data_IF_926700893897
#
_entry.id   IF_926700893897
#
_cell.length_a   1.000
_cell.length_b   1.000
_cell.length_c   1.000
_cell.angle_alpha   90.00
_cell.angle_beta   90.00
_cell.angle_gamma   90.00
#
_symmetry.space_group_name_H-M   'P 1'
#
loop_
_entity.id
_entity.type
_entity.pdbx_description
1 polymer ?
#
# COMPACT_ATOMS: atom_id res chain seq x y z
N UNK A 1 15.45 13.07 -5.80
CA UNK A 1 14.05 13.32 -6.16
C UNK A 1 13.03 13.49 -5.13
N UNK A 2 12.34 14.98 -5.23
CA UNK A 2 11.29 14.90 -3.98
C UNK A 2 9.87 14.03 -4.06
N UNK A 3 9.72 12.87 -3.15
CA UNK A 3 8.65 12.11 -3.32
C UNK A 3 7.81 12.66 -2.07
N UNK A 4 6.98 13.11 -2.63
CA UNK A 4 5.45 14.11 -2.16
C UNK A 4 5.54 13.33 -1.34
N UNK A 5 5.28 14.17 0.25
CA UNK A 5 4.58 13.38 1.29
C UNK A 5 3.40 12.84 1.23
N UNK A 6 2.78 11.58 1.77
CA UNK A 6 1.61 10.39 1.84
C UNK A 6 0.12 11.44 2.19
N UNK A 7 -0.59 11.61 1.17
CA UNK A 7 -1.91 12.61 1.56
C UNK A 7 -2.79 11.26 2.15
N UNK A 8 -3.32 11.69 3.02
CA UNK A 8 -4.14 11.46 4.04
C UNK A 8 -5.67 12.12 3.30
N UNK A 9 -7.11 10.83 3.05
CA UNK A 9 -7.95 11.57 2.53
C UNK A 9 -8.68 10.91 3.76
N UNK A 10 -9.50 11.56 4.60
CA UNK A 10 -10.91 10.92 5.75
C UNK A 10 -12.36 11.51 5.05
N UNK A 11 -12.70 10.70 4.99
CA UNK A 11 -14.58 10.78 4.40
C UNK A 11 -15.13 9.88 5.59
N UNK A 12 -16.17 10.88 6.53
CA UNK A 12 -16.77 9.94 7.33
C UNK A 12 -16.24 8.74 8.09
N UNK A 13 -16.15 7.40 8.35
CA UNK A 13 -16.01 6.49 8.51
C UNK A 13 -14.62 5.70 7.77
N UNK A 14 -14.49 6.39 6.65
CA UNK A 14 -13.28 6.16 5.78
C UNK A 14 -12.04 6.83 5.66
N UNK A 15 -11.47 6.19 5.97
CA UNK A 15 -9.50 6.78 5.72
C UNK A 15 -8.67 5.83 4.44
N UNK A 16 -8.37 7.55 3.85
CA UNK A 16 -7.74 6.74 2.87
C UNK A 16 -6.13 6.61 2.61
N UNK A 17 -5.09 6.60 2.63
CA UNK A 17 -3.64 6.98 2.49
C UNK A 17 -3.38 6.94 1.35
N UNK A 18 -3.27 7.82 0.14
CA UNK A 18 -2.71 8.12 -1.10
C UNK A 18 -1.25 8.52 -0.94
N UNK A 19 0.00 7.29 -1.51
CA UNK A 19 0.94 6.85 -1.49
C UNK A 19 2.01 6.53 -2.50
N UNK A 20 3.21 6.97 -3.40
CA UNK A 20 3.79 6.38 -4.59
C UNK A 20 4.16 5.25 -4.33
N UNK A 21 4.40 4.38 -4.94
CA UNK A 21 4.99 3.22 -5.03
C UNK A 21 6.28 2.76 -4.59
N UNK A 22 6.39 1.83 -3.62
CA UNK A 22 7.53 1.68 -2.89
C UNK A 22 8.43 0.88 -3.68
N UNK A 23 9.95 1.07 -3.33
CA UNK A 23 11.10 0.53 -4.13
C UNK A 23 11.18 -0.45 -2.96
N UNK A 24 11.70 -1.98 -3.37
CA UNK A 24 12.22 -2.85 -2.49
C UNK A 24 13.49 -2.39 -0.99
N UNK A 25 14.00 -1.32 -1.44
CA UNK A 25 14.85 -0.55 -0.47
C UNK A 25 14.10 0.30 0.71
N UNK A 26 12.95 0.53 0.47
CA UNK A 26 11.76 1.65 0.79
C UNK A 26 11.19 0.69 1.74
N UNK A 27 10.91 -0.82 1.67
CA UNK A 27 9.68 -1.44 1.75
C UNK A 27 9.36 -1.46 3.19
N UNK A 28 10.65 -1.89 3.84
CA UNK A 28 10.31 -1.36 5.12
C UNK A 28 9.66 -0.33 5.80
N UNK A 29 10.28 0.99 5.34
CA UNK A 29 9.75 2.25 6.13
C UNK A 29 8.63 1.87 5.73
N UNK A 30 7.83 1.89 4.19
CA UNK A 30 6.49 2.07 4.01
C UNK A 30 5.93 0.97 4.67
N UNK A 31 5.88 -0.17 5.14
CA UNK A 31 5.17 -0.99 5.83
C UNK A 31 5.04 -0.01 7.62
N UNK A 32 6.22 0.45 7.85
CA UNK A 32 5.96 1.40 9.70
C UNK A 32 5.10 2.32 9.00
N UNK A 33 5.27 3.03 7.97
CA UNK A 33 4.65 4.32 7.84
C UNK A 33 2.64 3.95 7.73
N UNK A 34 2.22 2.31 6.88
CA UNK A 34 1.24 2.11 6.93
C UNK A 34 0.63 1.70 8.58
N UNK A 35 1.48 1.16 9.24
CA UNK A 35 1.25 0.80 10.55
C UNK A 35 0.77 1.66 11.45
N UNK A 36 1.64 2.98 11.53
CA UNK A 36 1.52 4.42 12.07
C UNK A 36 0.06 4.76 11.45
N UNK A 37 -0.20 4.87 10.17
CA UNK A 37 -1.63 5.40 9.51
C UNK A 37 -3.15 4.49 10.14
N UNK A 38 -2.43 3.47 10.78
CA UNK A 38 -3.46 2.45 11.05
C UNK A 38 -4.02 1.62 9.67
N UNK A 39 -2.99 1.40 8.47
CA UNK A 39 -3.78 0.81 7.10
C UNK A 39 -4.06 -0.67 7.51
N UNK A 40 -4.66 -1.43 6.92
CA UNK A 40 -5.17 -2.77 6.78
C UNK A 40 -5.34 -3.34 5.40
N UNK A 41 -5.17 -2.66 4.66
CA UNK A 41 -5.71 -3.35 3.31
C UNK A 41 -4.82 -1.65 2.06
N UNK A 42 -4.06 -2.22 1.24
CA UNK A 42 -3.07 -1.41 0.71
C UNK A 42 -3.42 -1.93 -0.95
N UNK A 43 -4.29 -1.41 -1.56
CA UNK A 43 -4.42 -1.63 -2.90
C UNK A 43 -3.53 -0.76 -4.36
N UNK A 44 -2.77 -2.02 -5.11
CA UNK A 44 -2.26 -1.56 -6.18
C UNK A 44 -2.84 -1.46 -7.01
N UNK A 45 -2.91 0.10 -7.64
CA UNK A 45 -3.43 0.34 -9.02
C UNK A 45 -2.44 0.10 -10.37
N UNK A 46 -1.11 -0.14 -10.06
CA UNK A 46 0.25 0.72 -11.14
C UNK A 46 0.86 -1.22 -11.38
N UNK A 47 1.47 -1.55 -12.39
CA UNK A 47 2.28 -2.77 -12.05
C UNK A 47 3.01 -3.09 -10.73
N UNK A 48 2.97 -4.25 -10.13
CA UNK A 48 3.57 -5.13 -8.86
C UNK A 48 5.33 -4.97 -9.33
N UNK A 49 5.61 -3.30 -8.52
CA UNK A 49 6.84 -3.66 -9.11
C UNK A 49 7.94 -4.55 -7.59
N UNK A 50 7.19 -4.99 -6.50
CA UNK A 50 7.71 -5.15 -5.39
C UNK A 50 6.80 -6.61 -4.69
N UNK A 51 7.58 -7.46 -3.96
CA UNK A 51 7.05 -8.48 -3.32
C UNK A 51 6.19 -7.83 -2.57
N UNK A 52 4.67 -9.00 -2.31
CA UNK A 52 3.84 -8.43 -1.34
C UNK A 52 3.95 -9.48 -0.37
N UNK A 53 4.35 -10.74 0.09
CA UNK A 53 5.12 -11.36 1.25
C UNK A 53 5.45 -10.71 2.65
N UNK A 54 6.46 -9.41 2.58
CA UNK A 54 6.96 -8.65 3.41
C UNK A 54 6.21 -7.62 4.20
N UNK A 55 4.82 -7.35 2.99
CA UNK A 55 3.66 -6.52 3.66
C UNK A 55 2.69 -7.32 4.29
N UNK A 56 2.29 -8.38 3.80
CA UNK A 56 1.06 -9.36 4.17
C UNK A 56 2.00 -10.19 5.19
N UNK A 57 3.26 -10.46 5.58
CA UNK A 57 3.61 -10.87 6.72
C UNK A 57 3.53 -9.89 8.02
N UNK A 58 3.12 -9.04 8.19
CA UNK A 58 2.93 -7.59 8.63
C UNK A 58 1.53 -7.56 8.80
N UNK A 59 0.91 -8.24 8.12
CA UNK A 59 -0.74 -8.17 8.97
C UNK A 59 -1.85 -7.13 7.45
N UNK A 60 -0.98 -6.45 6.43
CA UNK A 60 -1.32 -5.69 6.08
C UNK A 60 -2.16 -6.61 4.36
N UNK A 61 -3.00 -6.31 4.33
CA UNK A 61 -3.52 -7.19 2.95
C UNK A 61 -3.36 -6.31 1.81
N UNK A 62 -2.78 -6.98 0.70
CA UNK A 62 -2.12 -6.69 -0.65
C UNK A 62 -3.44 -6.84 -1.73
N UNK A 63 -3.85 -5.99 -2.18
CA UNK A 63 -5.08 -6.38 -3.57
C UNK A 63 -4.24 -5.65 -4.94
N UNK A 64 -4.39 -6.43 -6.22
CA UNK A 64 -4.24 -5.31 -6.89
C UNK A 64 -5.31 -5.79 -8.07
N UNK A 65 -5.07 -4.40 -8.47
CA UNK A 65 -6.12 -4.14 -9.83
C UNK A 65 -6.55 -5.32 -10.88
N UNK A 66 -4.98 -5.50 -11.14
CA UNK A 66 -4.53 -6.14 -12.36
C UNK A 66 -4.97 -7.47 -12.21
N UNK A 67 -5.00 -8.49 -10.97
CA UNK A 67 -5.13 -9.42 -10.49
C UNK A 67 -6.49 -10.12 -10.65
N UNK A 68 -7.90 -9.16 -9.85
CA UNK A 68 -8.81 -9.72 -9.71
C UNK A 68 -10.14 -9.58 -10.86
N UNK A 69 -9.14 -9.29 -12.17
CA UNK A 69 -10.12 -10.31 -13.68
C UNK A 69 -9.36 -11.16 -13.79
N UNK A 70 -8.90 -11.85 -13.31
CA UNK A 70 -8.05 -13.01 -13.08
C UNK A 70 -8.77 -14.82 -12.30
N UNK A 71 -9.72 -13.93 -11.69
CA UNK A 71 -10.23 -15.40 -10.59
C UNK A 71 -11.27 -15.29 -11.06
N UNK A 72 -12.24 -16.30 -11.44
CA UNK A 72 -13.49 -17.31 -12.39
C UNK A 72 -14.81 -16.73 -11.03
#
# INVERSE_FOLDING_TARGET
MNRPAPVGISYENMHFLITHNPTNATLNKFTEELKKYGVTTVVRVCDATYDKAPVEKEGIHVLACAETYSQP
#
